data_IF_061862186221
#
_entry.id   IF_061862186221
#
_cell.length_a   1.000
_cell.length_b   1.000
_cell.length_c   1.000
_cell.angle_alpha   90.00
_cell.angle_beta   90.00
_cell.angle_gamma   90.00
#
_symmetry.space_group_name_H-M   'P 1'
#
loop_
_entity.id
_entity.type
_entity.pdbx_description
1 polymer ?
#
# COMPACT_ATOMS: atom_id res chain seq x y z
N UNK A 1 49.47 -4.54 76.58
CA UNK A 1 49.43 -5.92 76.42
C UNK A 1 48.59 -6.34 75.46
N UNK A 2 48.96 -6.70 74.36
CA UNK A 2 47.70 -7.41 73.22
C UNK A 2 47.78 -9.01 73.50
N UNK A 3 47.06 -9.97 73.28
CA UNK A 3 45.94 -9.84 72.80
C UNK A 3 44.65 -10.76 73.29
N UNK A 4 43.42 -10.98 72.32
CA UNK A 4 43.04 -12.17 71.98
C UNK A 4 41.61 -11.72 71.16
N UNK A 5 41.92 -12.41 69.82
CA UNK A 5 41.09 -12.39 68.98
C UNK A 5 40.63 -13.75 68.67
N UNK A 6 39.28 -13.67 68.92
CA UNK A 6 38.71 -15.18 68.03
C UNK A 6 37.09 -15.46 68.42
N UNK A 7 36.10 -15.81 66.98
CA UNK A 7 35.24 -16.21 67.04
C UNK A 7 33.99 -15.55 67.67
N UNK A 8 33.70 -14.24 66.47
CA UNK A 8 32.45 -14.22 65.95
C UNK A 8 31.58 -14.73 64.61
N UNK A 9 31.50 -16.16 64.73
CA UNK A 9 31.19 -16.44 63.47
C UNK A 9 29.86 -18.21 63.71
N UNK A 10 28.78 -17.39 63.82
CA UNK A 10 27.75 -18.47 62.84
C UNK A 10 26.81 -17.82 62.52
N UNK A 11 26.69 -16.18 62.35
CA UNK A 11 25.47 -15.33 62.28
C UNK A 11 25.63 -14.73 60.64
N UNK A 12 27.23 -14.78 60.28
CA UNK A 12 27.61 -14.28 58.91
C UNK A 12 27.23 -15.44 57.45
N UNK A 13 27.15 -16.84 57.96
CA UNK A 13 25.98 -17.73 56.72
C UNK A 13 24.47 -17.53 56.68
N UNK A 14 23.94 -17.17 57.66
CA UNK A 14 22.40 -16.54 57.09
C UNK A 14 22.28 -15.60 56.11
N UNK A 15 23.23 -14.66 56.09
CA UNK A 15 22.83 -13.58 55.12
C UNK A 15 23.46 -13.68 53.52
N UNK A 16 24.12 -14.54 54.18
CA UNK A 16 24.52 -15.04 52.33
C UNK A 16 24.30 -15.84 51.55
N UNK A 17 22.96 -16.36 52.36
CA UNK A 17 21.91 -16.94 51.40
C UNK A 17 21.08 -16.45 51.01
N UNK A 18 20.08 -15.30 51.43
CA UNK A 18 19.39 -14.71 51.44
C UNK A 18 19.44 -13.99 49.75
N UNK A 19 20.62 -13.55 49.72
CA UNK A 19 21.57 -13.14 48.24
C UNK A 19 21.50 -13.97 47.04
N UNK A 20 21.55 -15.26 46.94
CA UNK A 20 20.65 -15.94 46.24
C UNK A 20 19.64 -15.94 45.56
N UNK A 21 18.79 -15.26 46.19
CA UNK A 21 17.42 -15.70 45.91
C UNK A 21 16.60 -14.04 44.97
N UNK A 22 17.60 -13.43 44.95
CA UNK A 22 17.48 -12.03 44.02
C UNK A 22 18.21 -12.23 42.61
N UNK A 23 17.42 -12.27 41.72
CA UNK A 23 17.69 -12.22 40.54
C UNK A 23 18.86 -10.73 40.45
N UNK A 24 20.09 -10.68 40.37
CA UNK A 24 21.16 -9.93 40.35
C UNK A 24 20.43 -9.11 39.09
N UNK A 25 20.38 -7.45 39.45
CA UNK A 25 19.56 -6.53 38.28
C UNK A 25 20.49 -6.00 37.00
N UNK A 26 21.56 -7.17 37.23
CA UNK A 26 22.05 -6.77 35.39
C UNK A 26 22.36 -7.81 34.57
N UNK A 27 21.36 -8.90 35.08
CA UNK A 27 21.11 -9.51 34.34
C UNK A 27 19.44 -10.08 33.71
N UNK A 28 18.80 -9.19 34.49
CA UNK A 28 17.10 -8.94 33.63
C UNK A 28 17.03 -7.54 33.53
N UNK A 29 17.30 -6.98 32.65
CA UNK A 29 16.89 -5.27 32.27
C UNK A 29 16.10 -5.60 31.13
N UNK A 30 15.55 -6.49 30.65
CA UNK A 30 14.91 -6.31 29.50
C UNK A 30 13.03 -6.35 30.12
N UNK A 31 12.72 -4.89 29.23
CA UNK A 31 11.45 -4.38 29.30
C UNK A 31 10.01 -5.65 28.75
N UNK A 32 9.02 -5.34 28.50
CA UNK A 32 8.05 -6.35 27.67
C UNK A 32 8.56 -6.30 26.39
N UNK A 33 8.60 -6.99 25.48
CA UNK A 33 9.21 -7.03 24.45
C UNK A 33 8.33 -5.87 23.38
N UNK A 34 9.09 -5.49 22.61
CA UNK A 34 8.32 -4.23 21.78
C UNK A 34 6.95 -4.76 20.78
N UNK A 35 6.00 -3.81 20.99
CA UNK A 35 5.15 -4.02 20.30
C UNK A 35 5.11 -3.61 18.72
N UNK A 36 4.84 -4.13 17.65
CA UNK A 36 4.86 -3.99 16.12
C UNK A 36 3.51 -3.99 15.46
N UNK A 37 3.70 -3.29 14.16
CA UNK A 37 2.30 -3.02 13.72
C UNK A 37 2.14 -4.16 12.66
N UNK A 38 0.89 -4.55 12.72
CA UNK A 38 0.15 -5.43 12.04
C UNK A 38 0.61 -6.89 12.35
N UNK A 39 0.95 -7.34 13.70
CA UNK A 39 1.63 -8.42 14.12
C UNK A 39 1.39 -8.54 15.74
N UNK A 40 1.82 -9.61 16.40
CA UNK A 40 1.59 -10.29 17.40
C UNK A 40 2.87 -10.63 18.05
N UNK A 41 2.91 -10.56 20.06
CA UNK A 41 4.35 -11.10 20.05
C UNK A 41 3.86 -11.85 21.14
N UNK A 42 4.58 -12.94 21.38
CA UNK A 42 4.25 -13.91 22.31
C UNK A 42 5.47 -14.44 22.99
N UNK A 43 5.67 -14.16 25.02
CA UNK A 43 6.90 -14.07 25.49
C UNK A 43 6.47 -15.29 25.31
N UNK A 44 7.62 -16.54 25.70
CA UNK A 44 8.18 -17.58 25.72
C UNK A 44 8.85 -17.39 27.03
N UNK A 45 8.61 -17.70 28.53
CA UNK A 45 9.31 -18.04 29.49
C UNK A 45 9.13 -19.72 30.38
N UNK A 46 10.86 -20.01 30.29
CA UNK A 46 10.34 -21.13 30.50
C UNK A 46 10.80 -21.45 32.25
N UNK A 47 10.10 -21.51 33.20
CA UNK A 47 9.69 -21.72 34.47
C UNK A 47 11.29 -21.87 34.94
N UNK A 48 12.56 -22.40 35.25
CA UNK A 48 13.43 -22.76 35.21
C UNK A 48 14.91 -22.21 34.89
N UNK A 49 14.74 -21.64 33.44
CA UNK A 49 16.03 -20.50 32.63
C UNK A 49 15.74 -19.39 32.49
N UNK A 50 16.85 -18.28 32.62
CA UNK A 50 16.47 -16.64 33.22
C UNK A 50 16.76 -16.53 31.53
N UNK A 51 15.88 -17.46 30.48
CA UNK A 51 15.67 -17.45 28.96
C UNK A 51 14.60 -16.62 28.63
N UNK A 52 14.48 -15.49 28.39
CA UNK A 52 13.38 -14.37 28.29
C UNK A 52 13.25 -14.76 26.53
N UNK A 53 12.51 -15.67 25.87
CA UNK A 53 12.37 -14.97 24.60
C UNK A 53 11.37 -15.04 23.78
N UNK A 54 11.25 -13.87 22.87
CA UNK A 54 9.83 -13.63 21.78
C UNK A 54 9.38 -14.05 20.84
N UNK A 55 8.41 -14.49 20.16
CA UNK A 55 7.82 -15.09 19.14
C UNK A 55 7.15 -14.30 18.70
N UNK A 56 7.59 -13.61 17.41
CA UNK A 56 6.82 -12.67 16.68
C UNK A 56 6.34 -13.59 15.48
N UNK A 57 4.75 -13.07 15.09
CA UNK A 57 4.19 -13.38 14.25
C UNK A 57 3.14 -12.57 13.75
N UNK A 58 2.95 -12.39 12.54
CA UNK A 58 2.45 -11.26 11.52
C UNK A 58 0.77 -11.85 11.14
N UNK A 59 0.07 -10.55 11.28
CA UNK A 59 -0.92 -10.53 11.05
C UNK A 59 -1.56 -11.02 9.29
N UNK A 60 -2.33 -11.41 9.54
CA UNK A 60 -3.30 -12.08 7.89
C UNK A 60 -2.85 -10.61 6.99
N UNK A 61 -1.78 -11.58 5.71
CA UNK A 61 -1.86 -10.53 4.76
C UNK A 61 -0.23 -9.43 4.65
N UNK A 62 0.41 -9.73 6.50
CA UNK A 62 1.33 -9.29 6.24
C UNK A 62 2.71 -10.12 5.99
N UNK A 63 4.44 -10.08 6.20
CA UNK A 63 4.78 -10.86 5.76
C UNK A 63 6.21 -10.41 7.13
N UNK A 64 6.85 -11.14 7.65
CA UNK A 64 7.69 -11.15 8.53
C UNK A 64 8.98 -10.76 8.00
N UNK A 65 9.26 -9.76 8.41
CA UNK A 65 10.80 -9.22 7.71
C UNK A 65 11.72 -8.91 8.90
N UNK A 66 12.79 -10.03 9.08
CA UNK A 66 13.58 -9.87 10.27
C UNK A 66 13.68 -10.93 11.47
N UNK A 67 13.84 -10.81 12.14
CA UNK A 67 14.35 -12.52 12.82
C UNK A 67 12.68 -12.48 13.74
N UNK A 68 12.22 -13.92 13.10
CA UNK A 68 11.01 -14.28 14.39
C UNK A 68 10.94 -14.46 15.77
N UNK A 69 12.23 -14.89 16.55
CA UNK A 69 12.42 -15.15 17.71
C UNK A 69 13.86 -14.25 18.23
N UNK A 70 13.59 -13.59 19.14
CA UNK A 70 13.95 -12.82 19.61
C UNK A 70 15.03 -13.37 21.51
N UNK A 71 15.75 -13.06 21.99
CA UNK A 71 16.78 -13.14 23.25
C UNK A 71 16.40 -12.21 23.92
N UNK A 72 16.15 -11.75 25.09
CA UNK A 72 16.69 -10.95 26.07
C UNK A 72 18.09 -10.84 26.76
N UNK A 73 18.69 -10.14 26.26
CA UNK A 73 20.38 -10.33 26.42
C UNK A 73 20.60 -9.09 27.40
N UNK A 74 21.87 -9.00 27.78
CA UNK A 74 22.20 -7.49 28.82
C UNK A 74 22.07 -6.24 28.45
N UNK A 75 22.20 -6.37 26.97
CA UNK A 75 21.97 -5.24 26.35
C UNK A 75 20.40 -5.02 25.68
N UNK A 76 19.37 -5.61 26.40
CA UNK A 76 18.15 -5.61 25.41
C UNK A 76 17.17 -6.72 24.32
N UNK A 77 16.67 -6.83 23.73
CA UNK A 77 16.41 -7.52 22.95
C UNK A 77 17.30 -7.97 22.27
N UNK A 78 17.27 -9.08 21.15
CA UNK A 78 18.56 -9.35 20.25
C UNK A 78 17.72 -10.88 19.52
N UNK A 79 18.12 -10.69 18.40
CA UNK A 79 18.67 -9.55 17.45
C UNK A 79 17.40 -8.14 17.07
N UNK A 80 17.88 -7.55 16.20
CA UNK A 80 16.60 -6.52 16.13
C UNK A 80 15.66 -6.68 15.98
N UNK A 81 14.12 -6.34 16.38
CA UNK A 81 12.88 -6.14 16.27
C UNK A 81 12.40 -6.45 14.80
N UNK A 82 11.85 -7.47 14.67
CA UNK A 82 11.14 -7.67 13.36
C UNK A 82 10.77 -6.61 12.52
N UNK A 83 9.75 -6.66 11.61
CA UNK A 83 8.41 -5.27 10.72
C UNK A 83 7.69 -6.74 10.03
N UNK A 84 6.56 -6.56 10.25
CA UNK A 84 5.87 -6.83 9.53
C UNK A 84 5.48 -6.05 7.78
N UNK A 85 5.69 -6.58 7.16
CA UNK A 85 4.93 -5.36 5.94
C UNK A 85 4.01 -6.19 5.11
N UNK A 86 3.15 -5.44 4.24
CA UNK A 86 2.11 -5.40 3.75
C UNK A 86 2.24 -6.54 2.81
N UNK A 87 1.57 -7.12 1.95
CA UNK A 87 1.23 -7.90 0.69
C UNK A 87 0.05 -7.61 0.25
N UNK A 88 0.60 -6.74 -0.80
CA UNK A 88 -0.66 -6.78 -1.81
C UNK A 88 -1.11 -7.27 -3.10
N UNK A 89 -2.33 -7.65 -3.05
CA UNK A 89 -2.43 -8.47 -4.61
C UNK A 89 -1.95 -7.86 -5.60
N UNK A 90 -2.04 -9.48 -6.49
CA UNK A 90 -1.98 -8.45 -8.12
C UNK A 90 -3.22 -7.68 -8.44
N UNK A 91 -2.67 -6.56 -8.75
CA UNK A 91 -4.16 -5.51 -9.66
C UNK A 91 -4.51 -6.26 -10.73
N UNK A 92 -5.95 -6.10 -10.91
CA UNK A 92 -6.16 -6.26 -12.08
C UNK A 92 -6.42 -5.16 -13.15
N UNK A 93 -6.39 -5.34 -14.20
CA UNK A 93 -5.86 -4.41 -15.05
C UNK A 93 -6.65 -4.76 -16.37
N UNK A 94 -7.70 -4.37 -16.83
CA UNK A 94 -8.37 -4.90 -18.04
C UNK A 94 -7.37 -4.57 -19.75
N UNK A 95 -7.33 -4.38 -20.48
CA UNK A 95 -6.46 -4.65 -21.61
C UNK A 95 -5.33 -3.54 -20.84
N UNK A 96 -4.55 -4.01 -20.04
CA UNK A 96 -3.15 -4.17 -19.53
C UNK A 96 -2.21 -5.11 -18.94
N UNK A 97 -0.73 -4.78 -18.84
CA UNK A 97 0.08 -5.46 -18.47
C UNK A 97 0.94 -4.95 -17.30
N UNK A 98 0.89 -6.09 -16.09
CA UNK A 98 2.16 -5.45 -15.22
C UNK A 98 4.25 -5.61 -15.71
N UNK A 99 5.23 -4.77 -15.59
CA UNK A 99 6.07 -4.99 -15.46
C UNK A 99 6.93 -6.19 -14.62
N UNK A 100 5.63 -6.57 -13.40
CA UNK A 100 6.81 -7.97 -13.27
C UNK A 100 5.52 -8.33 -12.28
N UNK A 101 5.24 -9.95 -13.39
CA UNK A 101 3.78 -10.00 -12.02
C UNK A 101 4.06 -11.48 -11.13
N UNK A 102 3.55 -11.08 -10.61
CA UNK A 102 3.90 -12.07 -9.10
C UNK A 102 1.90 -12.14 -8.41
N UNK A 103 2.22 -12.91 -7.79
CA UNK A 103 0.88 -13.19 -7.34
C UNK A 103 0.78 -12.26 -5.86
N UNK A 104 1.27 -12.04 -5.58
CA UNK A 104 1.73 -10.80 -4.39
C UNK A 104 2.67 -9.95 -4.30
N UNK A 105 3.14 -8.86 -3.90
CA UNK A 105 4.15 -7.77 -4.13
C UNK A 105 3.98 -7.29 -2.13
N UNK A 106 5.36 -7.21 -1.65
CA UNK A 106 5.55 -6.81 -0.76
C UNK A 106 6.06 -5.28 -0.61
N UNK A 107 5.13 -4.51 0.55
CA UNK A 107 5.63 -3.33 0.71
C UNK A 107 7.09 -2.83 0.51
N UNK A 108 7.62 -1.59 -0.13
CA UNK A 108 7.03 -0.78 -0.74
C UNK A 108 6.97 -0.93 -2.24
N UNK A 109 6.92 -2.11 -2.56
CA UNK A 109 7.63 -2.71 -4.33
C UNK A 109 6.38 -1.63 -4.96
N UNK A 110 7.30 -1.35 -6.06
CA UNK A 110 6.48 -0.63 -7.32
C UNK A 110 6.34 -1.39 -8.45
N UNK A 111 5.14 -1.22 -8.96
CA UNK A 111 5.54 -1.74 -10.40
C UNK A 111 4.85 -0.95 -11.81
N UNK A 112 5.40 -1.18 -12.68
CA UNK A 112 4.26 -0.07 -13.60
C UNK A 112 3.31 -0.44 -14.47
N UNK A 113 2.56 -0.09 -15.16
CA UNK A 113 1.69 -0.55 -16.15
C UNK A 113 1.30 0.09 -17.37
N UNK A 114 1.41 -1.08 -18.25
CA UNK A 114 1.49 -1.05 -19.48
C UNK A 114 -0.26 -1.75 -20.36
N UNK A 115 -0.45 -0.62 -21.02
CA UNK A 115 -1.68 -0.45 -21.34
C UNK A 115 -1.15 -1.54 -23.29
N UNK A 116 -2.56 -2.02 -23.60
CA UNK A 116 -2.18 -2.77 -25.00
C UNK A 116 -2.52 -2.35 -25.98
N UNK A 117 -1.75 -2.50 -27.27
CA UNK A 117 -2.06 -1.49 -28.71
C UNK A 117 -3.49 -1.09 -28.84
N UNK A 118 -3.42 0.44 -28.51
CA UNK A 118 -4.85 1.12 -28.72
C UNK A 118 -5.34 1.35 -27.46
N UNK A 119 -4.72 1.69 -26.76
CA UNK A 119 -4.76 1.83 -24.67
C UNK A 119 -3.83 2.50 -24.63
N UNK A 120 -4.45 3.80 -23.81
CA UNK A 120 -3.67 4.65 -22.67
C UNK A 120 -3.81 4.69 -21.30
N UNK A 121 -2.80 4.99 -20.48
CA UNK A 121 -3.18 5.14 -19.19
C UNK A 121 -3.45 6.42 -18.87
N UNK A 122 -4.69 5.98 -18.58
CA UNK A 122 -5.45 6.82 -17.48
C UNK A 122 -5.38 6.76 -15.64
N UNK A 123 -4.67 7.44 -15.47
CA UNK A 123 -4.09 7.48 -13.76
C UNK A 123 -2.77 7.63 -13.71
N UNK A 124 -2.46 6.87 -12.63
CA UNK A 124 -0.57 6.88 -12.70
C UNK A 124 -0.17 5.27 -13.28
N UNK A 125 0.85 5.08 -13.88
CA UNK A 125 1.65 4.18 -14.89
C UNK A 125 2.45 3.62 -13.69
N UNK A 126 2.48 4.16 -12.53
CA UNK A 126 3.72 3.33 -11.63
C UNK A 126 2.59 3.51 -10.33
N UNK A 127 2.77 2.49 -9.64
CA UNK A 127 1.90 2.16 -8.38
C UNK A 127 2.93 1.08 -7.59
N UNK A 128 2.84 2.00 -6.34
CA UNK A 128 3.39 1.10 -5.05
C UNK A 128 2.43 0.80 -3.89
N UNK A 129 2.78 -0.90 -3.49
CA UNK A 129 1.85 -1.73 -2.57
C UNK A 129 2.60 -0.18 -1.08
N UNK A 130 0.96 -0.40 -0.59
CA UNK A 130 1.29 0.35 0.98
C UNK A 130 1.34 -0.10 1.81
N UNK A 131 1.17 0.29 3.16
CA UNK A 131 1.04 -0.37 4.29
C UNK A 131 -0.25 -1.55 4.32
N UNK A 132 -1.45 -0.14 4.00
CA UNK A 132 -2.61 -0.81 4.31
C UNK A 132 -3.09 -1.98 3.08
N UNK A 133 -2.14 -2.48 2.60
CA UNK A 133 -2.03 -4.01 1.77
C UNK A 133 -2.72 -3.46 0.19
N UNK A 134 -3.24 -1.50 -0.06
CA UNK A 134 -3.50 -1.19 -0.90
C UNK A 134 -2.33 -1.03 -2.03
N UNK A 135 -2.84 -0.52 -3.19
CA UNK A 135 -1.84 0.08 -4.07
C UNK A 135 -2.03 1.73 -4.20
N UNK A 136 -0.83 2.30 -4.07
CA UNK A 136 -0.95 3.74 -4.13
C UNK A 136 -0.17 4.35 -5.54
N UNK A 137 -0.24 5.13 -5.94
CA UNK A 137 -1.87 6.25 -6.07
C UNK A 137 -3.00 4.48 -6.86
N UNK A 138 -4.05 4.57 -6.33
CA UNK A 138 -4.85 3.79 -7.42
C UNK A 138 -4.85 3.00 -8.07
N UNK A 139 -5.13 2.27 -8.58
CA UNK A 139 -4.98 1.42 -9.77
C UNK A 139 -5.14 2.30 -10.88
N UNK A 140 -4.55 2.26 -12.42
CA UNK A 140 -4.86 2.65 -13.21
C UNK A 140 -6.02 2.16 -14.07
N UNK A 141 -6.77 2.55 -14.89
CA UNK A 141 -7.23 1.96 -16.43
C UNK A 141 -6.35 2.18 -17.49
N UNK A 142 -6.58 0.89 -18.29
CA UNK A 142 -6.09 1.46 -19.99
C UNK A 142 -7.74 1.93 -20.81
N UNK A 143 -7.68 2.47 -20.90
CA UNK A 143 -8.91 3.43 -21.84
C UNK A 143 -8.17 3.61 -23.29
N UNK A 144 -9.35 2.96 -24.11
CA UNK A 144 -8.98 2.87 -26.07
C UNK A 144 -8.87 4.26 -26.31
N UNK A 145 -7.94 4.19 -26.92
CA UNK A 145 -7.70 5.60 -27.31
C UNK A 145 -7.92 5.56 -28.96
N UNK A 146 -8.25 6.94 -29.11
CA UNK A 146 -8.96 7.02 -30.13
C UNK A 146 -7.92 6.82 -31.43
N UNK A 147 -8.38 6.47 -32.91
CA UNK A 147 -7.42 6.81 -33.65
C UNK A 147 -7.50 8.11 -34.28
N UNK A 148 -6.26 8.43 -34.55
CA UNK A 148 -5.99 9.89 -35.17
C UNK A 148 -7.58 9.83 -36.61
N UNK A 149 -7.80 11.01 -36.68
CA UNK A 149 -9.47 11.56 -37.18
C UNK A 149 -10.17 10.85 -37.32
N UNK A 150 -10.72 10.11 -35.87
CA UNK A 150 -12.16 10.05 -35.37
C UNK A 150 -12.61 11.06 -34.40
N UNK A 151 -12.00 12.18 -34.50
CA UNK A 151 -11.91 13.54 -33.31
C UNK A 151 -13.51 13.94 -33.02
N UNK A 152 -13.84 13.81 -34.49
CA UNK A 152 -14.97 14.83 -35.02
C UNK A 152 -16.45 13.73 -34.58
N UNK A 153 -16.16 12.60 -34.44
CA UNK A 153 -16.93 11.56 -34.15
C UNK A 153 -17.09 11.27 -32.53
N UNK A 154 -16.37 11.40 -32.19
CA UNK A 154 -16.01 11.34 -30.42
C UNK A 154 -16.83 12.64 -29.69
N UNK A 155 -17.07 13.98 -30.41
CA UNK A 155 -17.01 15.45 -30.20
C UNK A 155 -18.66 15.12 -30.43
N UNK A 156 -19.03 14.62 -31.70
CA UNK A 156 -20.32 14.54 -31.89
C UNK A 156 -20.75 13.70 -30.57
N UNK A 157 -20.40 12.09 -30.79
CA UNK A 157 -21.02 11.35 -30.13
C UNK A 157 -21.26 11.98 -28.48
N UNK A 158 -20.00 12.38 -27.91
CA UNK A 158 -20.23 13.08 -26.56
C UNK A 158 -21.71 14.43 -26.30
N UNK A 159 -21.10 15.48 -27.52
CA UNK A 159 -22.75 16.41 -28.23
C UNK A 159 -24.20 15.51 -27.86
N UNK A 160 -24.01 14.24 -28.35
CA UNK A 160 -25.33 13.41 -28.39
C UNK A 160 -25.50 12.68 -27.31
N UNK A 161 -24.72 12.57 -26.06
CA UNK A 161 -24.69 12.02 -24.82
C UNK A 161 -25.52 13.39 -24.04
N UNK A 162 -25.33 14.71 -24.13
CA UNK A 162 -26.19 15.40 -23.59
C UNK A 162 -27.28 15.03 -23.99
N UNK A 163 -27.94 14.83 -24.95
CA UNK A 163 -29.35 14.47 -25.56
C UNK A 163 -29.90 13.22 -25.73
N UNK A 164 -30.44 13.13 -24.14
CA UNK A 164 -30.23 11.53 -23.47
C UNK A 164 -31.55 10.51 -24.49
N UNK A 165 -32.20 12.10 -24.58
CA UNK A 165 -33.81 11.19 -25.85
C UNK A 165 -33.35 11.23 -27.15
N UNK A 166 -34.17 10.17 -27.71
CA UNK A 166 -33.67 9.82 -29.43
C UNK A 166 -34.92 10.76 -30.15
N UNK A 167 -35.31 11.62 -28.79
CA UNK A 167 -36.00 12.59 -29.91
C UNK A 167 -35.58 13.70 -29.43
N UNK A 168 -34.62 14.10 -29.12
CA UNK A 168 -34.25 15.29 -28.65
C UNK A 168 -32.98 15.28 -29.68
N UNK A 169 -32.03 13.93 -29.73
CA UNK A 169 -31.60 14.21 -31.15
C UNK A 169 -32.01 14.61 -32.27
N UNK A 170 -33.21 14.03 -32.42
CA UNK A 170 -34.08 14.10 -34.06
C UNK A 170 -34.12 15.62 -34.25
N UNK A 171 -35.05 15.83 -33.27
CA UNK A 171 -35.33 17.58 -33.24
C UNK A 171 -33.51 18.59 -33.71
N UNK A 172 -32.50 18.51 -32.54
CA UNK A 172 -31.45 19.26 -32.79
C UNK A 172 -30.88 18.42 -34.26
N UNK A 173 -30.94 17.66 -34.96
CA UNK A 173 -30.54 16.81 -36.49
C UNK A 173 -31.65 18.16 -37.50
N UNK A 174 -32.79 18.11 -36.97
CA UNK A 174 -33.74 18.89 -37.76
C UNK A 174 -33.52 20.51 -38.09
N UNK A 175 -33.02 20.93 -36.80
CA UNK A 175 -32.72 22.48 -36.49
C UNK A 175 -31.26 22.48 -36.99
N UNK A 176 -30.39 21.79 -36.77
CA UNK A 176 -29.20 21.71 -37.35
C UNK A 176 -29.20 21.92 -39.04
N UNK A 177 -29.74 20.85 -39.65
CA UNK A 177 -30.24 20.68 -41.02
C UNK A 177 -31.19 22.46 -41.48
N UNK A 178 -32.17 22.95 -40.76
CA UNK A 178 -32.85 23.99 -40.98
C UNK A 178 -31.37 25.11 -41.32
N UNK A 179 -30.72 25.24 -40.13
CA UNK A 179 -30.03 26.40 -40.35
C UNK A 179 -28.86 26.46 -41.17
N UNK A 180 -28.48 24.99 -42.06
CA UNK A 180 -27.65 24.78 -43.05
C UNK A 180 -28.56 25.14 -44.35
N UNK A 181 -29.72 24.95 -44.33
CA UNK A 181 -30.25 25.56 -45.34
C UNK A 181 -30.79 26.83 -45.05
N UNK A 182 -31.09 27.52 -44.40
CA UNK A 182 -31.02 29.22 -44.21
C UNK A 182 -29.72 29.77 -44.64
N UNK A 183 -28.72 29.12 -44.06
CA UNK A 183 -27.28 29.75 -44.86
C UNK A 183 -27.37 30.00 -45.88
N UNK A 184 -27.76 28.54 -46.73
CA UNK A 184 -27.57 28.09 -47.99
C UNK A 184 -28.55 29.17 -48.88
N UNK A 185 -29.27 29.71 -48.43
CA UNK A 185 -30.73 30.41 -48.92
C UNK A 185 -29.61 31.70 -49.07
N UNK A 186 -29.69 32.20 -47.95
CA UNK A 186 -28.82 33.31 -47.91
C UNK A 186 -27.78 33.59 -48.71
N UNK A 187 -26.92 33.21 -48.90
CA UNK A 187 -25.84 33.22 -49.70
C UNK A 187 -26.07 33.06 -51.40
N UNK A 188 -27.46 32.56 -51.89
CA UNK A 188 -28.35 32.87 -52.74
C UNK A 188 -28.80 34.32 -53.09
N UNK A 189 -29.09 34.84 -52.18
CA UNK A 189 -30.04 35.97 -52.15
C UNK A 189 -28.81 37.24 -52.17
N UNK A 190 -27.73 37.27 -51.53
CA UNK A 190 -26.59 38.08 -51.54
C UNK A 190 -25.35 37.57 -53.03
N UNK A 191 -26.36 36.56 -53.63
CA UNK A 191 -25.57 36.34 -55.46
C UNK A 191 -26.23 37.91 -55.62
N UNK A 192 -24.72 38.90 -56.49
CA UNK A 192 -25.05 40.06 -57.06
C UNK A 192 -26.08 39.06 -58.97
N UNK A 193 -27.20 39.84 -58.64
CA UNK A 193 -27.62 39.77 -60.26
C UNK A 193 -27.10 40.64 -61.28
N UNK A 194 -25.93 39.70 -61.64
CA UNK A 194 -24.71 40.66 -62.59
C UNK A 194 -25.31 39.73 -63.84
N UNK A 195 -25.69 40.58 -64.87
CA UNK A 195 -25.69 40.40 -66.26
C UNK A 195 -27.04 39.92 -67.02
N UNK A 196 -28.19 40.38 -67.15
CA UNK A 196 -28.78 41.02 -67.99
C UNK A 196 -28.83 42.03 -68.65
#
# INVERSE_FOLDING_TARGET
MSPKLQRIFPALCLLGVLSLLHCPPVLCDCESPPVIAHGQRKVVSKFFTFDHQAVYECDEGYILVGAKELSCTSSGWSPAVPQCKALCLKPEIEYGRLSVEKVRYVEPERITIQCESGFSVVGSENITCSEDRTWYPEVPKCEWEYPEGCEQVVTGRKLLKCLSRPEEVKLALEVYKLSLEIALLELQIDKPKDAS
#
